data_IF_598976547688
#
_entry.id   IF_598976547688
#
_cell.length_a   1.000
_cell.length_b   1.000
_cell.length_c   1.000
_cell.angle_alpha   90.00
_cell.angle_beta   90.00
_cell.angle_gamma   90.00
#
_symmetry.space_group_name_H-M   'P 1'
#
loop_
_entity.id
_entity.type
_entity.pdbx_description
1 polymer ?
#
# COMPACT_ATOMS: atom_id res chain seq x y z
N UNK A 1 -8.38 33.53 49.21
CA UNK A 1 -7.20 32.48 47.96
C UNK A 1 -8.63 31.09 48.15
N UNK A 2 -9.51 31.25 46.95
CA UNK A 2 -10.16 29.65 46.85
C UNK A 2 -9.63 29.22 45.45
N UNK A 3 -9.28 28.22 45.63
CA UNK A 3 -8.87 26.98 44.56
C UNK A 3 -9.98 26.80 43.96
N UNK A 4 -10.13 26.31 42.68
CA UNK A 4 -10.28 26.02 42.03
C UNK A 4 -10.13 25.17 40.52
N UNK A 5 -9.46 24.17 40.76
CA UNK A 5 -9.00 23.27 39.91
C UNK A 5 -10.13 22.39 38.84
N UNK A 6 -10.41 23.42 37.90
CA UNK A 6 -11.44 22.91 36.93
C UNK A 6 -10.39 21.94 36.11
N UNK A 7 -10.89 20.81 36.58
CA UNK A 7 -10.73 19.27 35.75
C UNK A 7 -10.45 19.82 33.98
N UNK A 8 -9.88 19.05 33.45
CA UNK A 8 -9.24 18.72 32.28
C UNK A 8 -9.85 17.90 31.51
N UNK A 9 -11.03 18.18 30.76
CA UNK A 9 -11.44 17.35 29.36
C UNK A 9 -10.23 16.61 28.63
N UNK A 10 -9.85 15.66 29.44
CA UNK A 10 -8.85 15.13 28.40
C UNK A 10 -9.94 14.33 27.05
N UNK A 11 -10.78 15.15 26.02
CA UNK A 11 -11.14 14.19 24.96
C UNK A 11 -10.64 13.03 24.36
N UNK A 12 -10.73 11.67 24.64
CA UNK A 12 -9.53 10.57 24.22
C UNK A 12 -10.17 10.61 22.54
N UNK A 13 -9.48 11.38 21.66
CA UNK A 13 -9.24 11.30 20.48
C UNK A 13 -9.04 9.41 20.45
N UNK A 14 -10.38 8.85 20.00
CA UNK A 14 -9.76 7.31 19.56
C UNK A 14 -9.88 7.34 18.15
N UNK A 15 -8.52 7.18 18.08
CA UNK A 15 -8.10 7.07 16.22
C UNK A 15 -8.24 6.16 15.37
N UNK A 16 -9.12 6.44 15.26
CA UNK A 16 -10.00 5.78 13.97
C UNK A 16 -9.60 5.25 12.86
N UNK A 17 -8.76 4.47 12.90
CA UNK A 17 -8.39 3.72 11.85
C UNK A 17 -9.33 2.79 11.44
N UNK A 18 -9.84 2.76 10.13
CA UNK A 18 -10.88 1.70 10.05
C UNK A 18 -10.27 1.20 9.55
N UNK A 19 -10.10 -0.24 9.94
CA UNK A 19 -9.68 -1.58 9.23
C UNK A 19 -9.84 -1.57 8.20
N UNK A 20 -9.41 -1.58 7.33
CA UNK A 20 -9.97 -1.86 5.16
C UNK A 20 -9.91 -3.46 5.41
N UNK A 21 -11.47 -3.54 5.98
CA UNK A 21 -11.43 -5.31 6.06
C UNK A 21 -12.03 -6.13 4.84
N UNK A 22 -10.88 -5.64 4.20
CA UNK A 22 -11.42 -6.70 2.23
C UNK A 22 -9.62 -6.56 1.66
N UNK A 23 -8.47 -6.59 2.40
CA UNK A 23 -7.13 -6.67 1.92
C UNK A 23 -6.44 -7.82 2.51
N UNK A 24 -5.91 -8.79 1.71
CA UNK A 24 -4.78 -9.61 2.65
C UNK A 24 -3.66 -8.70 2.04
N UNK A 25 -2.62 -8.79 3.22
CA UNK A 25 -1.19 -8.34 2.64
C UNK A 25 -0.30 -9.25 3.05
N UNK A 26 1.17 -9.40 2.73
CA UNK A 26 1.86 -10.09 3.23
C UNK A 26 3.23 -8.82 3.61
N UNK A 27 4.16 -9.52 4.32
CA UNK A 27 5.37 -9.08 4.96
C UNK A 27 6.47 -9.36 3.68
N UNK A 28 7.01 -8.28 2.84
CA UNK A 28 7.81 -8.25 1.63
C UNK A 28 8.88 -7.04 2.20
N UNK A 29 10.11 -6.99 1.37
CA UNK A 29 11.16 -6.29 0.90
C UNK A 29 10.78 -5.82 -0.96
N UNK A 30 11.02 -4.45 -0.85
CA UNK A 30 10.96 -3.78 -2.03
C UNK A 30 12.83 -4.10 -2.59
N UNK A 31 13.03 -4.37 -3.81
CA UNK A 31 14.19 -4.97 -3.77
C UNK A 31 14.77 -4.06 -5.10
N UNK A 32 13.51 -3.45 -6.00
CA UNK A 32 13.74 -2.17 -7.17
C UNK A 32 12.61 -1.49 -6.83
N UNK A 33 13.26 -0.58 -7.07
CA UNK A 33 12.09 0.31 -7.75
C UNK A 33 12.14 1.51 -8.60
N UNK A 34 11.16 1.52 -10.08
CA UNK A 34 11.65 2.66 -10.90
C UNK A 34 10.20 3.03 -11.21
N UNK A 35 10.46 4.55 -11.78
CA UNK A 35 9.77 5.35 -11.81
C UNK A 35 10.36 6.88 -13.04
N UNK A 36 9.21 7.42 -13.01
CA UNK A 36 9.63 8.23 -13.63
C UNK A 36 9.83 9.81 -12.79
N UNK A 37 11.01 10.18 -12.60
CA UNK A 37 11.06 11.47 -12.02
C UNK A 37 10.16 12.61 -11.60
N UNK A 38 9.90 12.71 -12.72
CA UNK A 38 9.23 13.99 -13.62
C UNK A 38 7.38 13.26 -14.04
N UNK A 39 6.92 12.18 -13.68
CA UNK A 39 5.85 11.69 -13.35
C UNK A 39 5.50 10.18 -12.65
N UNK A 40 5.83 10.39 -11.55
CA UNK A 40 5.12 9.51 -10.49
C UNK A 40 3.85 8.80 -10.39
N UNK A 41 3.70 8.93 -11.78
CA UNK A 41 2.39 7.63 -12.03
C UNK A 41 2.46 6.62 -12.29
N UNK A 42 3.49 6.59 -12.75
CA UNK A 42 4.37 5.05 -13.45
C UNK A 42 5.08 4.43 -12.74
N UNK A 43 4.98 3.44 -12.39
CA UNK A 43 6.30 2.85 -11.84
C UNK A 43 6.68 1.23 -12.07
N UNK A 44 7.25 0.75 -11.64
CA UNK A 44 7.82 -0.87 -11.61
C UNK A 44 8.68 -0.97 -10.38
N UNK A 45 8.20 -1.94 -9.58
CA UNK A 45 8.60 -2.72 -8.92
C UNK A 45 8.81 -3.93 -8.49
N UNK A 46 10.09 -4.61 -7.59
CA UNK A 46 10.36 -5.87 -7.30
C UNK A 46 10.12 -5.66 -5.98
N UNK A 47 9.45 -7.10 -5.55
CA UNK A 47 9.45 -7.83 -4.40
C UNK A 47 9.70 -8.84 -4.04
N UNK A 48 9.90 -9.31 -2.93
CA UNK A 48 10.22 -10.66 -2.55
C UNK A 48 9.95 -10.45 -1.21
N UNK A 49 9.24 -11.91 -0.76
CA UNK A 49 8.93 -12.32 0.58
C UNK A 49 9.78 -11.91 1.68
N UNK A 50 9.29 -11.46 2.54
CA UNK A 50 10.14 -11.18 4.12
C UNK A 50 9.53 -11.89 5.13
N UNK A 51 10.40 -12.90 6.13
CA UNK A 51 9.90 -14.04 6.92
C UNK A 51 9.35 -13.22 8.21
N UNK A 52 8.51 -12.56 8.84
CA UNK A 52 8.11 -12.14 10.12
C UNK A 52 8.21 -12.88 11.16
N UNK A 53 8.21 -14.40 10.86
CA UNK A 53 7.41 -15.18 11.82
C UNK A 53 5.78 -15.67 11.66
N UNK A 54 5.32 -15.05 10.41
CA UNK A 54 3.84 -15.65 9.93
C UNK A 54 4.33 -16.36 8.42
N UNK A 55 3.13 -17.84 8.55
CA UNK A 55 3.82 -18.43 7.43
C UNK A 55 2.74 -17.53 6.46
N UNK A 56 2.21 -16.75 5.93
CA UNK A 56 1.40 -16.11 5.50
C UNK A 56 1.81 -15.15 4.22
N UNK A 57 1.31 -15.94 3.08
CA UNK A 57 1.94 -15.68 1.89
C UNK A 57 0.86 -14.77 1.10
N UNK A 58 0.55 -13.66 0.30
CA UNK A 58 0.04 -13.61 -1.14
C UNK A 58 0.10 -14.62 -2.13
N UNK A 59 -1.10 -15.29 -2.50
CA UNK A 59 -1.04 -16.27 -3.35
C UNK A 59 -0.23 -16.37 -4.73
N UNK A 60 -0.39 -15.24 -4.84
CA UNK A 60 0.55 -14.37 -6.15
C UNK A 60 1.70 -14.47 -6.35
N UNK A 61 2.69 -14.77 -5.02
CA UNK A 61 3.64 -15.09 -4.48
C UNK A 61 4.22 -16.81 -4.66
N UNK A 62 3.16 -17.62 -4.75
CA UNK A 62 2.85 -18.79 -5.04
C UNK A 62 3.97 -19.00 -5.78
N UNK A 63 5.29 -20.19 -5.81
CA UNK A 63 6.30 -20.48 -6.72
C UNK A 63 7.13 -19.15 -7.59
N UNK A 64 7.31 -17.78 -6.72
CA UNK A 64 7.88 -17.08 -7.24
C UNK A 64 8.82 -16.36 -5.99
N UNK A 65 10.07 -16.67 -6.06
CA UNK A 65 11.25 -16.18 -5.12
C UNK A 65 11.30 -14.33 -4.92
N UNK A 66 10.56 -13.96 -6.44
CA UNK A 66 10.75 -12.42 -6.48
C UNK A 66 9.54 -12.20 -7.43
N UNK A 67 8.80 -11.35 -7.36
CA UNK A 67 7.58 -10.74 -7.90
C UNK A 67 8.07 -9.31 -8.95
N UNK A 68 7.73 -9.18 -10.15
CA UNK A 68 7.64 -7.83 -10.44
C UNK A 68 5.95 -6.91 -10.62
N UNK A 69 6.02 -5.78 -10.37
CA UNK A 69 4.76 -4.74 -10.28
C UNK A 69 5.03 -3.93 -11.23
N UNK A 70 4.18 -3.87 -12.21
CA UNK A 70 4.15 -2.88 -12.88
C UNK A 70 2.84 -1.86 -12.63
N UNK A 71 2.73 -1.08 -12.57
CA UNK A 71 1.64 -0.06 -12.56
C UNK A 71 1.50 1.09 -12.86
N UNK A 72 0.35 2.09 -13.16
CA UNK A 72 0.16 3.72 -13.42
C UNK A 72 -1.08 4.05 -12.69
N UNK A 73 -1.35 4.62 -12.27
CA UNK A 73 -2.20 6.00 -11.53
C UNK A 73 -3.35 5.99 -13.31
N UNK A 74 -4.41 5.82 -13.02
CA UNK A 74 -5.28 6.40 -14.51
C UNK A 74 -6.60 7.14 -13.39
N UNK A 75 -6.35 8.10 -13.42
CA UNK A 75 -7.48 9.22 -12.85
C UNK A 75 -8.58 9.23 -13.77
N UNK A 76 -8.50 8.82 -15.07
CA UNK A 76 -10.14 8.52 -15.37
C UNK A 76 -10.55 7.65 -15.03
N UNK A 77 -9.70 6.62 -14.12
CA UNK A 77 -10.69 5.27 -13.73
C UNK A 77 -11.52 5.60 -12.50
N UNK A 78 -10.55 6.25 -12.40
CA UNK A 78 -10.94 6.39 -10.63
C UNK A 78 -11.42 7.78 -9.87
N UNK A 79 -11.97 8.61 -11.28
CA UNK A 79 -12.59 9.53 -10.99
C UNK A 79 -14.50 9.57 -10.57
N UNK A 80 -14.68 7.80 -11.12
CA UNK A 80 -16.05 7.41 -11.00
C UNK A 80 -16.18 6.87 -9.90
N UNK A 81 -15.57 6.59 -9.16
CA UNK A 81 -15.46 5.81 -8.01
C UNK A 81 -16.27 6.69 -6.45
N UNK A 82 -17.18 5.91 -5.90
CA UNK A 82 -17.52 6.59 -4.89
C UNK A 82 -16.59 7.13 -3.58
N UNK A 83 -15.78 6.15 -3.64
CA UNK A 83 -14.53 6.98 -2.85
C UNK A 83 -13.22 6.39 -3.50
N UNK A 84 -12.88 7.41 -4.47
CA UNK A 84 -11.80 7.80 -5.85
C UNK A 84 -10.43 7.27 -5.13
N UNK A 85 -9.66 6.56 -5.97
CA UNK A 85 -8.14 7.04 -5.32
C UNK A 85 -7.52 8.27 -5.86
N UNK A 86 -6.84 9.01 -5.38
CA UNK A 86 -6.17 10.24 -5.35
C UNK A 86 -4.89 10.21 -5.95
N UNK A 87 -4.34 10.84 -7.13
CA UNK A 87 -3.08 11.44 -7.29
C UNK A 87 -2.24 11.57 -6.01
N UNK A 88 -2.58 11.77 -5.28
CA UNK A 88 -1.95 12.22 -4.02
C UNK A 88 -1.77 10.91 -2.84
N UNK A 89 -2.76 10.30 -2.74
CA UNK A 89 -2.58 8.81 -2.02
C UNK A 89 -1.37 7.77 -2.87
N UNK A 90 -1.93 8.27 -3.88
CA UNK A 90 -1.20 7.10 -5.26
C UNK A 90 0.65 7.37 -4.91
N UNK A 91 1.00 8.92 -5.18
CA UNK A 91 2.12 9.58 -5.26
C UNK A 91 3.02 9.10 -3.21
N UNK A 92 1.73 9.73 -2.63
CA UNK A 92 2.61 8.86 -0.78
C UNK A 92 2.76 7.51 -0.45
N UNK A 93 2.02 6.24 -1.52
CA UNK A 93 2.50 5.01 -1.61
C UNK A 93 3.85 4.68 -2.11
N UNK A 94 3.76 5.79 -3.29
CA UNK A 94 5.15 5.25 -4.21
C UNK A 94 6.34 5.71 -3.14
N UNK A 95 6.33 6.82 -2.58
CA UNK A 95 7.34 7.94 -1.77
C UNK A 95 7.88 6.45 -0.65
N UNK A 96 6.65 5.87 0.08
CA UNK A 96 6.56 5.17 0.73
C UNK A 96 7.32 3.65 0.71
N UNK A 97 7.09 3.33 -0.58
CA UNK A 97 7.59 2.01 -0.88
C UNK A 97 9.56 2.48 -1.44
N UNK A 98 9.94 3.85 -1.84
CA UNK A 98 11.39 4.11 -2.45
C UNK A 98 11.88 4.33 -1.00
N UNK A 99 11.25 4.86 0.11
CA UNK A 99 11.80 5.42 1.61
C UNK A 99 11.89 3.53 2.34
N UNK A 100 10.78 2.42 1.78
CA UNK A 100 10.94 1.51 2.40
C UNK A 100 12.36 0.72 1.86
N UNK A 101 12.65 0.91 0.44
CA UNK A 101 13.67 0.29 -0.21
C UNK A 101 15.19 0.78 0.29
N UNK A 102 15.11 2.21 0.04
CA UNK A 102 16.03 2.97 0.36
C UNK A 102 16.69 2.39 1.75
N UNK A 103 16.05 2.46 2.75
CA UNK A 103 16.05 1.53 4.06
C UNK A 103 16.11 0.17 4.87
N UNK A 104 15.86 -0.66 3.51
CA UNK A 104 16.14 -2.01 3.56
C UNK A 104 15.18 -2.62 4.32
N UNK A 105 13.91 -2.03 4.72
CA UNK A 105 12.95 -1.52 5.93
C UNK A 105 11.55 -2.91 5.11
N UNK A 106 10.77 -3.50 5.74
CA UNK A 106 10.30 -4.72 5.53
C UNK A 106 8.65 -3.91 5.27
N UNK A 107 7.62 -3.95 4.63
CA UNK A 107 6.31 -3.50 4.81
C UNK A 107 5.20 -4.36 4.04
N UNK A 108 4.34 -4.21 4.71
CA UNK A 108 3.05 -5.26 4.32
C UNK A 108 2.50 -4.74 2.93
N UNK A 109 2.80 -5.33 1.80
CA UNK A 109 2.07 -5.14 0.33
C UNK A 109 0.97 -5.80 0.80
N UNK A 110 0.23 -5.79 -0.02
CA UNK A 110 -1.26 -6.46 -0.03
C UNK A 110 -2.17 -6.02 -1.53
N UNK A 111 -3.37 -6.83 -1.57
CA UNK A 111 -4.41 -6.45 -2.74
C UNK A 111 -5.49 -6.15 -2.00
N UNK A 112 -6.38 -5.33 -2.75
CA UNK A 112 -7.53 -5.17 -2.49
C UNK A 112 -8.75 -5.57 -3.28
N UNK A 113 -9.27 -6.72 -3.54
CA UNK A 113 -10.25 -7.61 -4.24
C UNK A 113 -9.11 -7.52 -5.43
N UNK A 114 -9.07 -7.96 -6.38
CA UNK A 114 -8.45 -8.28 -7.78
C UNK A 114 -7.23 -7.22 -8.02
N UNK A 115 -6.76 -6.24 -6.77
CA UNK A 115 -5.70 -5.66 -6.89
C UNK A 115 -4.44 -5.81 -7.90
N UNK A 116 -3.94 -7.16 -8.21
CA UNK A 116 -2.95 -7.49 -8.99
C UNK A 116 -3.75 -8.28 -10.22
N UNK A 117 -2.89 -7.60 -11.99
CA UNK A 117 -3.85 -8.71 -12.64
C UNK A 117 -2.58 -9.74 -12.99
N UNK A 118 -2.08 -11.22 -13.12
CA UNK A 118 -1.30 -11.38 -13.32
C UNK A 118 -1.14 -11.35 -14.94
N UNK A 119 -0.04 -10.89 -15.36
CA UNK A 119 0.67 -10.75 -16.57
C UNK A 119 1.41 -11.69 -17.50
N UNK A 120 2.16 -12.57 -16.88
CA UNK A 120 3.50 -13.35 -16.85
C UNK A 120 3.30 -14.06 -16.17
N UNK A 121 4.37 -15.25 -15.90
CA UNK A 121 4.76 -15.72 -14.80
C UNK A 121 5.79 -15.05 -13.30
N UNK A 122 5.46 -15.14 -12.76
CA UNK A 122 5.70 -13.64 -11.78
C UNK A 122 5.65 -12.40 -11.58
N UNK A 123 4.87 -11.62 -13.08
CA UNK A 123 4.49 -10.27 -13.46
C UNK A 123 3.05 -10.00 -13.15
N UNK A 124 2.97 -8.80 -12.30
CA UNK A 124 1.59 -8.39 -12.23
C UNK A 124 1.42 -7.05 -12.78
N UNK A 125 0.00 -6.74 -13.04
CA UNK A 125 -0.10 -5.47 -13.02
C UNK A 125 -1.25 -4.61 -12.14
N UNK A 126 -0.72 -3.58 -11.79
CA UNK A 126 -1.61 -3.04 -10.45
C UNK A 126 -1.90 -1.24 -11.22
N UNK A 127 -3.07 -0.93 -11.02
CA UNK A 127 -3.77 0.04 -11.48
C UNK A 127 -3.39 1.52 -10.61
N UNK A 128 -3.40 1.22 -9.05
CA UNK A 128 -3.26 2.15 -8.16
C UNK A 128 -2.44 1.42 -6.92
N UNK A 129 -2.06 2.41 -6.42
CA UNK A 129 -1.76 2.08 -5.08
C UNK A 129 -2.19 3.01 -3.93
N UNK A 130 -2.40 2.11 -2.64
CA UNK A 130 -2.94 3.33 -1.71
C UNK A 130 -2.91 2.65 0.01
N UNK A 131 -2.12 3.64 0.62
CA UNK A 131 -1.19 3.65 1.55
C UNK A 131 -2.67 3.34 2.92
N UNK A 132 -2.46 2.25 3.74
CA UNK A 132 -2.76 1.80 4.93
C UNK A 132 -2.87 2.62 6.18
N UNK A 133 -3.79 2.31 7.23
CA UNK A 133 -2.93 3.44 7.87
C UNK A 133 -1.70 3.03 8.67
N UNK A 134 -1.04 1.94 8.56
CA UNK A 134 0.06 1.54 9.49
C UNK A 134 1.21 1.09 7.95
N UNK A 135 2.21 0.86 8.11
CA UNK A 135 3.26 -0.34 7.26
C UNK A 135 2.61 -0.65 6.22
N UNK A 136 1.20 -0.49 5.56
CA UNK A 136 0.15 -1.34 4.31
C UNK A 136 0.38 -0.54 3.25
N UNK A 137 0.95 -1.12 2.32
CA UNK A 137 0.48 -0.64 0.96
C UNK A 137 -0.30 -1.61 -0.01
N UNK A 138 -1.44 -1.25 -0.34
CA UNK A 138 -2.31 -2.04 -1.23
C UNK A 138 -2.26 -1.90 -2.57
N UNK A 139 -1.84 -2.67 -3.07
CA UNK A 139 -2.27 -3.06 -4.80
C UNK A 139 -3.94 -3.03 -4.93
N UNK A 140 -4.04 -2.03 -6.08
CA UNK A 140 -5.76 -1.80 -6.51
C UNK A 140 -5.94 -1.34 -7.84
N UNK A 141 -6.83 -2.49 -8.34
CA UNK A 141 -7.25 -3.05 -9.11
C UNK A 141 -8.82 -1.85 -9.55
N UNK A 142 -9.79 -2.33 -8.99
CA UNK A 142 -11.31 -2.32 -9.21
C UNK A 142 -11.90 -1.34 -8.03
N UNK A 143 -13.24 -1.07 -7.60
CA UNK A 143 -13.89 -0.54 -6.71
C UNK A 143 -13.50 -1.33 -5.50
N UNK A 144 -13.16 -0.57 -4.77
CA UNK A 144 -13.05 -0.22 -3.20
C UNK A 144 -14.47 -0.02 -2.46
#
# INVERSE_FOLDING_TARGET
MKESIKRTAILLMFISCQAIAGGSSSPVKVTSFIHDDTNIMAYEMKLITHDDGTNWKISEFDNCDEITVKGFYDYQRWKNYRRPMTAKTHRQSIAYLITAMETDKPIYFGTIGMGLIKKSHCTFESRGLFRGCGTEVFSVNGRI
#
